data_IF_674802637346
#
_entry.id   IF_674802637346
#
_cell.length_a   1.000
_cell.length_b   1.000
_cell.length_c   1.000
_cell.angle_alpha   90.00
_cell.angle_beta   90.00
_cell.angle_gamma   90.00
#
_symmetry.space_group_name_H-M   'P 1'
#
loop_
_entity.id
_entity.type
_entity.pdbx_description
1 polymer ?
#
# COMPACT_ATOMS: atom_id res chain seq x y z
N UNK A 1 -22.94 17.18 7.46
CA UNK A 1 -22.37 16.90 6.01
C UNK A 1 -22.31 15.32 5.57
N UNK A 2 -22.60 15.03 4.16
CA UNK A 2 -22.61 13.33 3.93
C UNK A 2 -21.38 13.44 3.26
N UNK A 3 -20.66 12.53 2.94
CA UNK A 3 -19.82 11.96 1.97
C UNK A 3 -20.42 11.82 0.62
N UNK A 4 -20.10 11.41 -0.36
CA UNK A 4 -20.53 11.16 -1.81
C UNK A 4 -19.23 10.39 -2.46
N UNK A 5 -19.70 9.29 -3.26
CA UNK A 5 -18.82 8.71 -4.15
C UNK A 5 -18.78 9.86 -5.17
N UNK A 6 -17.15 9.84 -5.84
CA UNK A 6 -16.61 10.19 -6.86
C UNK A 6 -17.79 9.63 -8.30
N UNK A 7 -18.08 10.59 -8.81
CA UNK A 7 -19.12 9.85 -10.53
C UNK A 7 -18.04 9.00 -11.47
N UNK A 8 -18.41 7.90 -11.57
CA UNK A 8 -17.82 7.07 -12.45
C UNK A 8 -16.56 5.94 -12.27
N UNK A 9 -15.97 6.53 -11.11
CA UNK A 9 -14.32 5.73 -10.17
C UNK A 9 -14.56 6.11 -8.99
N UNK A 10 -14.75 5.12 -7.98
CA UNK A 10 -14.56 5.30 -6.63
C UNK A 10 -13.27 4.41 -5.92
N UNK A 11 -12.47 4.29 -6.76
CA UNK A 11 -10.75 4.23 -6.34
C UNK A 11 -10.18 5.03 -6.24
N UNK A 12 -8.64 5.03 -5.59
CA UNK A 12 -7.43 5.90 -5.61
C UNK A 12 -7.43 6.72 -7.29
N UNK A 13 -7.10 6.51 -8.33
CA UNK A 13 -7.49 7.30 -9.01
C UNK A 13 -8.30 7.62 -9.53
N UNK A 14 -9.30 8.24 -8.29
CA UNK A 14 -10.18 8.97 -8.73
C UNK A 14 -9.40 10.50 -8.27
N UNK A 15 -8.95 10.70 -7.76
CA UNK A 15 -8.17 11.59 -7.18
C UNK A 15 -7.37 12.04 -8.30
N UNK A 16 -7.44 13.16 -8.96
CA UNK A 16 -6.89 13.39 -10.15
C UNK A 16 -5.29 13.42 -10.38
N UNK A 17 -4.85 13.03 -11.43
CA UNK A 17 -3.21 12.73 -11.91
C UNK A 17 -2.58 11.47 -11.06
N UNK A 18 -3.33 10.63 -9.98
CA UNK A 18 -2.72 9.44 -9.52
C UNK A 18 -3.10 8.29 -10.48
N UNK A 19 -2.13 7.37 -10.77
CA UNK A 19 -2.25 6.25 -11.86
C UNK A 19 -1.51 5.01 -10.79
N UNK A 20 -2.31 3.83 -10.89
CA UNK A 20 -2.18 2.27 -10.50
C UNK A 20 -1.76 1.61 -11.35
N UNK A 21 -0.87 0.87 -11.25
CA UNK A 21 -0.59 -0.17 -12.05
C UNK A 21 -0.18 -1.88 -10.96
N UNK A 22 -0.32 -2.63 -11.89
CA UNK A 22 0.08 -3.83 -11.15
C UNK A 22 0.94 -4.73 -12.39
N UNK A 23 1.71 -5.27 -11.68
CA UNK A 23 2.53 -6.49 -12.10
C UNK A 23 1.94 -7.78 -11.01
N UNK A 24 1.52 -9.24 -11.84
CA UNK A 24 1.31 -10.07 -10.74
C UNK A 24 1.96 -11.27 -11.85
N UNK A 25 2.21 -12.10 -10.51
CA UNK A 25 2.47 -13.36 -10.95
C UNK A 25 1.85 -14.41 -10.11
N UNK A 26 0.54 -14.99 -11.06
CA UNK A 26 -0.08 -15.65 -10.26
C UNK A 26 0.03 -16.87 -9.87
N UNK A 27 1.27 -18.02 -10.28
CA UNK A 27 2.10 -19.04 -10.29
C UNK A 27 2.83 -18.96 -8.78
N UNK A 28 4.03 -17.80 -9.08
CA UNK A 28 4.19 -17.76 -7.43
C UNK A 28 3.35 -17.34 -6.52
N UNK A 29 2.49 -16.52 -6.61
CA UNK A 29 1.50 -16.20 -5.83
C UNK A 29 2.20 -14.85 -5.06
N UNK A 30 2.48 -13.88 -6.10
CA UNK A 30 3.37 -12.74 -5.59
C UNK A 30 3.18 -11.69 -6.66
N UNK A 31 3.82 -10.22 -6.70
CA UNK A 31 3.70 -9.21 -7.08
C UNK A 31 3.90 -7.57 -6.63
N UNK A 32 3.53 -6.80 -7.42
CA UNK A 32 3.84 -5.17 -6.95
C UNK A 32 3.09 -4.63 -7.46
N UNK A 33 2.36 -3.18 -7.01
CA UNK A 33 1.48 -2.33 -7.43
C UNK A 33 2.29 -1.37 -7.16
N UNK A 34 2.41 -0.50 -8.27
CA UNK A 34 3.08 0.91 -8.09
C UNK A 34 1.87 2.06 -8.56
N UNK A 35 2.25 2.92 -7.80
CA UNK A 35 1.11 4.25 -7.26
C UNK A 35 1.82 5.38 -8.19
N UNK A 36 1.78 5.61 -9.03
CA UNK A 36 2.33 6.93 -9.98
C UNK A 36 1.57 8.30 -9.66
N UNK A 37 2.51 9.47 -9.37
CA UNK A 37 2.13 10.72 -9.08
C UNK A 37 1.97 11.64 -10.23
N UNK A 38 1.51 12.68 -9.97
CA UNK A 38 1.69 13.53 -11.41
C UNK A 38 2.92 13.94 -11.71
N UNK A 39 3.22 14.55 -13.02
CA UNK A 39 4.77 14.28 -14.06
C UNK A 39 5.99 15.06 -12.50
N UNK A 40 5.25 16.60 -12.17
CA UNK A 40 6.26 17.04 -11.29
C UNK A 40 6.20 16.30 -9.93
N UNK A 41 5.75 15.44 -9.43
CA UNK A 41 5.53 14.77 -8.10
C UNK A 41 4.94 15.42 -7.08
N UNK A 42 4.55 14.57 -6.31
CA UNK A 42 2.75 15.40 -5.42
C UNK A 42 3.84 15.29 -3.86
N UNK A 43 3.16 16.19 -3.30
CA UNK A 43 3.85 16.65 -1.96
C UNK A 43 3.32 15.02 -0.77
N UNK A 44 4.62 14.63 -0.40
CA UNK A 44 4.27 13.38 0.65
C UNK A 44 4.73 13.36 1.70
N UNK A 45 4.10 12.66 2.77
CA UNK A 45 5.03 12.25 4.09
C UNK A 45 4.28 10.69 4.62
N UNK A 46 4.91 10.22 5.22
CA UNK A 46 4.40 8.80 6.09
C UNK A 46 5.08 8.70 7.05
N UNK A 47 4.02 7.60 7.81
CA UNK A 47 4.52 7.20 9.23
C UNK A 47 4.38 5.23 8.88
N UNK A 48 5.77 5.03 9.36
CA UNK A 48 5.83 3.42 10.19
C UNK A 48 5.57 2.85 11.51
N UNK A 49 4.42 2.28 11.30
CA UNK A 49 4.12 1.96 13.37
C UNK A 49 4.19 0.01 13.90
N UNK A 50 4.51 0.05 12.61
CA UNK A 50 4.31 -2.02 12.43
C UNK A 50 5.89 -1.71 13.19
N UNK A 51 6.45 -3.13 13.58
CA UNK A 51 7.33 -3.35 14.92
C UNK A 51 8.85 -4.25 13.95
N UNK A 52 8.50 -4.72 12.62
CA UNK A 52 9.29 -5.13 11.64
C UNK A 52 9.03 -4.69 9.97
N UNK A 53 9.49 -2.94 9.76
CA UNK A 53 9.08 -2.92 8.42
C UNK A 53 10.13 -3.10 7.62
N UNK A 54 9.79 -3.45 6.72
CA UNK A 54 10.78 -3.56 4.86
C UNK A 54 10.74 -2.31 4.19
N UNK A 55 11.12 -1.58 4.03
CA UNK A 55 11.64 0.06 3.23
C UNK A 55 12.24 0.44 2.49
N UNK A 56 12.15 1.03 1.57
CA UNK A 56 12.82 1.89 1.15
C UNK A 56 12.50 3.27 1.10
N UNK A 57 13.71 4.47 1.49
CA UNK A 57 13.43 6.12 1.15
C UNK A 57 12.23 6.27 2.36
N UNK A 58 11.74 5.61 2.75
CA UNK A 58 11.37 5.69 4.19
C UNK A 58 11.34 7.32 4.65
N UNK A 59 12.27 7.17 5.25
CA UNK A 59 13.05 8.22 6.15
C UNK A 59 13.13 9.26 5.34
N UNK A 60 13.01 9.91 3.88
CA UNK A 60 12.33 11.17 3.22
C UNK A 60 10.86 11.57 3.38
N UNK A 61 10.12 10.27 4.07
CA UNK A 61 8.32 10.93 4.04
C UNK A 61 8.39 11.63 5.38
N UNK A 62 9.32 11.78 6.47
CA UNK A 62 9.49 12.46 7.69
C UNK A 62 8.85 14.12 7.55
N UNK A 63 8.37 13.91 8.29
CA UNK A 63 7.90 15.60 8.08
C UNK A 63 8.73 16.67 7.99
N UNK A 64 10.25 16.52 8.65
CA UNK A 64 11.17 17.79 8.85
C UNK A 64 12.09 17.46 8.06
N UNK A 65 11.95 16.13 6.88
CA UNK A 65 12.74 16.46 5.55
C UNK A 65 12.77 17.28 4.32
N UNK A 66 13.34 17.67 3.87
CA UNK A 66 13.70 18.45 2.66
C UNK A 66 13.23 18.37 1.98
N UNK A 67 13.17 17.07 0.64
CA UNK A 67 12.47 16.39 -0.03
C UNK A 67 10.89 15.84 0.16
N UNK A 68 10.26 17.35 -0.30
CA UNK A 68 8.73 17.00 0.07
C UNK A 68 7.82 16.71 -1.45
N UNK A 69 8.51 16.29 -2.15
CA UNK A 69 7.43 15.45 -3.49
C UNK A 69 8.23 13.92 -4.10
N UNK A 70 7.10 13.09 -4.04
CA UNK A 70 7.21 11.75 -4.58
C UNK A 70 6.78 11.73 -5.89
N UNK A 71 7.48 11.04 -6.51
CA UNK A 71 7.58 10.53 -8.01
C UNK A 71 5.94 8.76 -8.65
N UNK A 72 6.75 8.07 -7.15
CA UNK A 72 5.61 6.88 -7.03
C UNK A 72 6.07 6.45 -5.88
N UNK A 73 5.02 5.66 -5.31
CA UNK A 73 5.08 4.36 -3.94
C UNK A 73 5.00 3.06 -4.68
N UNK A 74 5.59 2.30 -4.18
CA UNK A 74 5.97 0.80 -4.50
C UNK A 74 5.35 0.01 -3.44
N UNK A 75 4.24 -0.95 -3.76
CA UNK A 75 4.26 -1.74 -2.59
C UNK A 75 4.38 -3.01 -3.16
N UNK A 76 4.67 -3.60 -2.32
CA UNK A 76 5.81 -5.33 -2.98
C UNK A 76 5.46 -6.29 -2.25
N UNK A 77 5.41 -7.58 -3.07
CA UNK A 77 5.60 -8.39 -2.28
C UNK A 77 7.12 -9.19 -2.20
N UNK A 78 6.94 -10.70 -1.69
CA UNK A 78 8.54 -10.91 -1.53
C UNK A 78 9.59 -10.36 -0.42
N UNK A 79 9.05 -9.89 0.72
CA UNK A 79 9.40 -9.15 1.57
C UNK A 79 10.94 -8.08 1.55
N UNK A 80 11.85 -8.43 2.55
CA UNK A 80 12.50 -7.24 1.77
C UNK A 80 12.98 -7.66 0.41
N UNK A 81 13.75 -8.83 -0.12
CA UNK A 81 13.70 -8.67 -1.61
C UNK A 81 12.91 -7.72 -2.49
N UNK A 82 11.65 -7.83 -2.29
CA UNK A 82 10.68 -6.73 -2.45
C UNK A 82 10.96 -5.24 -3.12
N UNK A 83 12.27 -4.94 -2.34
CA UNK A 83 12.00 -3.70 -2.49
C UNK A 83 12.99 -3.11 -3.77
N UNK A 84 13.34 -4.23 -4.29
CA UNK A 84 14.36 -3.93 -5.33
C UNK A 84 13.00 -4.01 -6.50
N UNK A 85 12.04 -4.00 -6.83
CA UNK A 85 10.74 -3.05 -7.51
C UNK A 85 11.05 -1.76 -7.79
N UNK A 86 11.06 -0.88 -6.55
CA UNK A 86 11.36 0.43 -6.84
C UNK A 86 13.00 1.00 -7.79
N UNK A 87 13.49 -0.38 -8.34
CA UNK A 87 14.54 0.50 -8.73
C UNK A 87 14.00 0.18 -10.33
N UNK A 88 13.31 -0.64 -10.50
CA UNK A 88 13.07 -0.31 -11.84
C UNK A 88 11.98 0.62 -12.67
N UNK A 89 10.93 0.71 -11.54
CA UNK A 89 10.34 1.64 -11.69
C UNK A 89 10.94 3.24 -11.33
N UNK A 90 12.22 3.59 -10.47
CA UNK A 90 13.17 4.46 -10.45
C UNK A 90 13.32 4.89 -12.71
N UNK A 91 14.10 3.63 -12.53
CA UNK A 91 14.67 4.14 -14.19
C UNK A 91 13.51 4.18 -15.18
N UNK A 92 12.40 3.54 -15.19
CA UNK A 92 10.99 4.05 -16.15
C UNK A 92 11.08 5.34 -15.63
N UNK A 93 11.19 6.03 -14.50
CA UNK A 93 10.14 7.62 -14.15
C UNK A 93 11.40 8.30 -14.79
N UNK A 94 12.48 8.26 -15.22
CA UNK A 94 13.82 8.76 -15.28
C UNK A 94 13.49 8.80 -16.91
N UNK A 95 13.57 7.59 -17.39
CA UNK A 95 13.11 7.25 -18.90
C UNK A 95 11.46 8.12 -19.51
N UNK A 96 11.09 8.49 -18.44
CA UNK A 96 9.41 9.07 -18.80
C UNK A 96 10.12 10.82 -18.33
N UNK A 97 11.13 11.14 -18.17
CA UNK A 97 11.48 12.90 -17.49
C UNK A 97 10.96 13.06 -16.67
N UNK A 98 10.71 12.50 -15.53
CA UNK A 98 9.72 12.52 -14.21
C UNK A 98 10.81 12.06 -12.77
N UNK A 99 11.17 13.44 -12.02
CA UNK A 99 12.27 13.41 -11.10
C UNK A 99 12.32 14.44 -10.83
N UNK A 100 13.52 14.63 -9.32
CA UNK A 100 13.88 15.95 -9.26
C UNK A 100 15.20 16.13 -10.18
N UNK A 101 14.97 17.78 -10.47
CA UNK A 101 15.78 17.84 -11.57
C UNK A 101 16.86 18.54 -10.53
N UNK A 102 18.90 17.88 -10.86
CA UNK A 102 19.72 18.21 -10.22
C UNK A 102 20.86 18.80 -11.64
N UNK A 103 21.84 18.83 -11.07
CA UNK A 103 23.25 19.03 -12.23
C UNK A 103 23.13 17.76 -12.73
N UNK A 104 23.03 16.68 -12.37
CA UNK A 104 23.80 15.40 -13.28
C UNK A 104 22.27 14.51 -13.69
N UNK A 105 21.21 15.57 -13.61
CA UNK A 105 19.71 14.64 -14.44
C UNK A 105 18.96 14.78 -13.50
N UNK A 106 18.09 13.69 -13.94
CA UNK A 106 16.76 14.04 -13.14
C UNK A 106 17.04 12.33 -11.76
N UNK A 107 16.68 12.93 -10.47
CA UNK A 107 16.47 11.71 -9.79
C UNK A 107 14.63 11.32 -9.15
N UNK A 108 14.36 10.46 -10.08
CA UNK A 108 12.85 10.28 -9.35
C UNK A 108 13.12 9.87 -7.56
N UNK A 109 12.26 10.25 -7.10
CA UNK A 109 11.88 9.44 -5.50
C UNK A 109 10.90 8.95 -5.22
N UNK A 110 10.95 7.15 -4.88
CA UNK A 110 10.35 5.98 -5.02
C UNK A 110 10.47 5.32 -3.80
N UNK A 111 9.79 5.82 -2.47
CA UNK A 111 9.40 5.42 -1.46
C UNK A 111 8.88 3.64 -1.52
N UNK A 112 9.31 2.90 -1.08
CA UNK A 112 8.35 1.58 -1.35
C UNK A 112 8.48 0.43 0.05
N UNK A 113 7.69 0.11 0.17
CA UNK A 113 7.21 -0.90 1.27
C UNK A 113 7.03 -2.27 1.14
N UNK A 114 7.09 -3.44 2.22
CA UNK A 114 6.68 -4.72 1.76
C UNK A 114 6.27 -5.50 2.51
N UNK A 115 4.72 -6.79 1.96
CA UNK A 115 4.61 -7.66 2.56
C UNK A 115 5.44 -9.13 2.68
N UNK A 116 5.51 -10.02 3.68
CA UNK A 116 5.65 -10.77 3.52
C UNK A 116 5.10 -11.72 2.83
N UNK A 117 4.94 -12.57 1.85
CA UNK A 117 3.98 -13.62 1.13
C UNK A 117 5.08 -14.45 0.51
N UNK A 118 5.92 -14.95 0.78
CA UNK A 118 7.56 -16.11 0.35
C UNK A 118 6.53 -17.11 0.61
N UNK A 119 5.62 -17.24 1.65
CA UNK A 119 5.36 -18.97 2.21
C UNK A 119 4.14 -19.50 1.56
N UNK A 120 3.40 -18.25 0.20
CA UNK A 120 2.04 -18.48 -0.03
C UNK A 120 2.78 -18.64 -1.41
N UNK A 121 3.93 -18.53 -2.03
CA UNK A 121 3.91 -19.81 -3.43
C UNK A 121 5.32 -20.09 -3.73
N UNK A 122 5.96 -20.14 -4.82
CA UNK A 122 7.68 -20.44 -5.09
C UNK A 122 8.27 -18.74 -4.36
N UNK A 123 9.04 -19.03 -3.16
CA UNK A 123 9.91 -18.73 -2.37
C UNK A 123 10.61 -17.72 -3.02
N UNK A 124 11.48 -18.49 -4.10
CA UNK A 124 12.72 -17.68 -5.07
C UNK A 124 12.10 -17.13 -6.57
N UNK A 125 10.62 -17.14 -6.63
CA UNK A 125 9.93 -15.96 -7.49
C UNK A 125 9.74 -14.83 -6.80
N UNK A 126 10.16 -13.47 -6.53
CA UNK A 126 9.81 -12.64 -6.04
C UNK A 126 9.98 -11.32 -7.25
N UNK A 127 9.06 -10.52 -6.76
CA UNK A 127 9.38 -8.90 -7.43
C UNK A 127 10.97 -8.20 -7.36
N UNK A 128 11.26 -7.95 -8.76
CA UNK A 128 12.55 -7.55 -9.17
C UNK A 128 12.26 -5.93 -9.98
N UNK A 129 13.05 -5.48 -10.15
CA UNK A 129 13.19 -3.99 -11.15
C UNK A 129 12.33 -4.57 -12.09
N UNK A 130 12.36 -5.30 -13.01
CA UNK A 130 11.59 -5.79 -14.13
C UNK A 130 10.40 -6.01 -13.87
N UNK A 131 9.87 -6.20 -12.81
CA UNK A 131 8.56 -6.37 -11.81
C UNK A 131 7.77 -4.74 -11.88
N UNK A 132 8.35 -4.06 -11.54
CA UNK A 132 8.21 -2.65 -10.97
C UNK A 132 8.41 -2.03 -12.03
N UNK A 133 9.00 -1.86 -13.36
CA UNK A 133 8.99 -1.46 -14.48
C UNK A 133 7.59 -1.76 -14.94
N UNK A 134 7.19 -3.31 -15.36
CA UNK A 134 6.56 -3.35 -16.02
C UNK A 134 5.03 -2.66 -15.40
N UNK A 135 5.30 -2.77 -13.75
CA UNK A 135 3.67 -1.94 -12.94
C UNK A 135 3.75 -0.72 -13.16
N UNK A 136 4.72 0.22 -13.55
CA UNK A 136 4.52 1.35 -13.27
C UNK A 136 4.08 1.83 -15.30
N UNK A 137 4.65 0.92 -16.50
CA UNK A 137 4.11 0.58 -17.37
C UNK A 137 2.92 0.57 -17.55
N UNK A 138 2.16 -0.39 -16.82
CA UNK A 138 0.80 -0.50 -16.70
C UNK A 138 -0.12 0.26 -16.00
N UNK A 139 0.33 1.30 -15.51
CA UNK A 139 -0.42 2.41 -14.49
C UNK A 139 -1.35 3.43 -15.70
N UNK A 140 -2.76 3.05 -14.78
CA UNK A 140 -3.87 3.88 -15.61
C UNK A 140 -4.66 5.24 -14.94
N UNK A 141 -5.55 5.92 -15.11
CA UNK A 141 -6.58 6.51 -14.35
C UNK A 141 -7.21 6.10 -14.05
N UNK A 142 -7.74 5.04 -15.10
CA UNK A 142 -9.01 4.22 -14.77
C UNK A 142 -9.66 3.36 -13.06
N UNK A 143 -10.43 2.75 -13.02
CA UNK A 143 -11.15 1.98 -11.81
C UNK A 143 -10.02 1.25 -11.40
N UNK A 144 -9.10 0.96 -10.33
CA UNK A 144 -8.18 -0.12 -10.08
C UNK A 144 -8.59 -1.02 -9.70
N UNK A 145 -8.38 -2.26 -10.40
CA UNK A 145 -8.13 -3.89 -9.82
C UNK A 145 -7.82 -4.20 -8.41
N UNK A 146 -9.11 -4.75 -8.10
CA UNK A 146 -8.53 -5.12 -6.49
C UNK A 146 -8.70 -6.83 -6.13
N UNK A 147 -8.53 -7.14 -5.21
CA UNK A 147 -8.05 -8.51 -4.64
C UNK A 147 -6.92 -8.74 -4.92
N UNK A 148 -7.07 -9.91 -5.56
CA UNK A 148 -5.75 -10.94 -5.47
C UNK A 148 -4.19 -10.33 -7.10
N UNK A 149 -4.20 -9.23 -6.67
CA UNK A 149 -3.45 -8.04 -8.13
C UNK A 149 -2.29 -7.70 -7.41
N UNK A 150 -1.17 -7.75 -7.79
CA UNK A 150 -0.52 -6.50 -7.71
C UNK A 150 0.53 -7.31 -6.21
N UNK A 151 0.43 -6.25 -5.34
CA UNK A 151 1.01 -6.85 -4.13
C UNK A 151 0.01 -7.65 -3.44
N UNK A 152 -1.30 -7.60 -3.80
CA UNK A 152 -2.10 -8.32 -3.11
C UNK A 152 -2.45 -9.65 -3.72
N UNK A 153 -1.59 -10.18 -4.62
CA UNK A 153 -1.73 -11.71 -5.07
C UNK A 153 -1.09 -12.74 -3.68
N UNK A 154 -0.22 -12.31 -2.64
CA UNK A 154 -0.34 -13.52 -2.14
C UNK A 154 -0.62 -12.97 -0.75
N UNK A 155 -1.51 -11.73 -0.51
CA UNK A 155 -1.71 -11.27 0.28
C UNK A 155 -2.87 -11.97 1.49
N UNK A 156 -2.21 -12.38 2.73
CA UNK A 156 -3.33 -13.31 3.45
C UNK A 156 -3.57 -12.33 5.29
N UNK A 157 -4.80 -12.68 5.68
CA UNK A 157 -4.38 -12.27 7.08
C UNK A 157 -4.76 -13.82 7.78
N UNK A 158 -5.41 -13.24 9.72
CA UNK A 158 -5.36 -13.89 10.52
C UNK A 158 -4.63 -15.20 10.82
N UNK A 159 -3.24 -14.58 10.73
CA UNK A 159 -2.01 -15.87 11.09
C UNK A 159 -1.19 -15.35 12.46
N UNK A 160 -2.69 -14.73 13.53
CA UNK A 160 -2.21 -14.83 14.97
C UNK A 160 -1.86 -16.42 15.58
N UNK A 161 -2.55 -17.53 15.20
CA UNK A 161 -2.24 -18.68 15.56
C UNK A 161 -1.49 -19.74 14.92
N UNK A 162 -2.06 -19.97 13.68
CA UNK A 162 -1.26 -20.79 12.56
C UNK A 162 -1.40 -20.34 11.26
N UNK A 163 -0.92 -20.85 10.55
CA UNK A 163 -0.66 -20.90 9.04
C UNK A 163 -2.02 -21.51 8.65
N UNK A 164 -2.29 -22.29 8.67
CA UNK A 164 -3.74 -22.81 8.17
C UNK A 164 -4.94 -22.27 8.48
N UNK A 165 -5.12 -21.46 9.42
CA UNK A 165 -6.15 -20.43 9.81
C UNK A 165 -6.64 -18.86 8.96
N UNK A 166 -5.43 -18.92 8.09
CA UNK A 166 -4.86 -18.03 7.18
C UNK A 166 -6.19 -17.35 6.11
N UNK A 167 -7.03 -16.43 5.84
CA UNK A 167 -7.90 -15.96 5.06
C UNK A 167 -7.23 -15.00 3.90
N UNK A 168 -7.49 -15.79 2.24
CA UNK A 168 -7.25 -14.51 1.55
C UNK A 168 -7.40 -13.07 1.87
N UNK A 169 -6.17 -12.49 1.17
CA UNK A 169 -6.62 -11.09 1.34
C UNK A 169 -6.49 -10.72 -0.05
N UNK A 170 -6.37 -9.20 -0.26
CA UNK A 170 -5.94 -8.79 -1.53
C UNK A 170 -5.78 -7.20 -1.55
N UNK A 171 -5.35 -6.60 -2.48
CA UNK A 171 -5.50 -5.12 -2.90
C UNK A 171 -7.08 -4.55 -2.33
N UNK A 172 -7.24 -3.58 -2.04
CA UNK A 172 -8.72 -2.61 -2.08
C UNK A 172 -8.25 -1.34 -2.14
N UNK A 173 -9.09 -0.79 -3.09
CA UNK A 173 -8.85 0.70 -2.87
C UNK A 173 -10.84 1.67 -2.73
N UNK A 174 -10.33 2.66 -2.34
CA UNK A 174 -11.70 3.29 -2.43
C UNK A 174 -11.28 5.10 -2.01
N UNK A 175 -12.52 5.82 -2.78
CA UNK A 175 -12.26 7.02 -2.85
C UNK A 175 -13.65 7.88 -2.27
N UNK A 176 -13.87 9.17 -2.01
CA UNK A 176 -14.94 9.57 -1.26
C UNK A 176 -14.51 11.05 -1.57
N UNK A 177 -15.77 11.98 -2.14
CA UNK A 177 -15.60 13.51 -2.31
C UNK A 177 -15.96 14.03 -1.08
N UNK A 178 -15.30 15.20 -0.73
CA UNK A 178 -15.84 15.80 1.19
C UNK A 178 -14.79 17.02 0.54
N UNK A 179 -15.60 18.27 0.86
CA UNK A 179 -15.23 19.36 1.31
C UNK A 179 -14.44 20.52 -0.13
N UNK A 180 -15.17 19.81 -1.09
CA UNK A 180 -14.52 20.54 -2.77
C UNK A 180 -13.31 19.58 -2.96
N UNK A 181 -12.94 18.21 -2.03
CA UNK A 181 -11.98 18.10 -2.64
C UNK A 181 -12.37 16.20 -2.75
N UNK A 182 -11.30 15.20 -3.44
CA UNK A 182 -11.51 13.85 -3.53
C UNK A 182 -10.28 13.47 -2.29
N UNK A 183 -10.55 12.58 -1.65
CA UNK A 183 -9.56 11.74 -0.80
C UNK A 183 -9.82 10.17 -1.51
N UNK A 184 -8.94 10.19 -2.01
CA UNK A 184 -8.69 8.60 -2.26
C UNK A 184 -7.46 7.29 -1.17
N UNK A 185 -7.68 6.29 -0.95
CA UNK A 185 -7.08 5.36 -0.28
C UNK A 185 -7.06 3.76 -1.58
N UNK A 186 -5.88 3.21 -1.25
CA UNK A 186 -5.23 1.87 -1.63
C UNK A 186 -4.82 1.28 -0.39
N UNK A 187 -4.93 -0.03 -0.61
CA UNK A 187 -4.19 -0.47 1.10
C UNK A 187 -4.38 -2.02 0.40
N UNK A 188 -3.45 -2.78 1.31
CA UNK A 188 -3.18 -4.41 1.26
C UNK A 188 -3.31 -4.91 2.76
N UNK A 189 -3.83 -5.88 2.74
CA UNK A 189 -4.03 -6.39 4.32
C UNK A 189 -3.06 -7.84 4.11
N UNK A 190 -2.09 -7.77 4.32
CA UNK A 190 -1.06 -8.76 5.09
C UNK A 190 -1.21 -9.04 6.44
N UNK A 191 -2.36 -8.33 7.40
CA UNK A 191 -2.55 -8.64 8.64
C UNK A 191 -2.34 -9.90 9.38
N UNK A 192 -1.92 -9.75 10.65
CA UNK A 192 -2.11 -10.65 11.64
C UNK A 192 -3.52 -11.18 11.96
N UNK A 193 -4.07 -9.86 12.17
CA UNK A 193 -5.58 -10.22 13.10
C UNK A 193 -6.68 -10.56 11.54
N UNK A 194 -7.68 -10.12 11.93
CA UNK A 194 -8.76 -10.29 10.72
C UNK A 194 -9.41 -8.88 10.89
N UNK A 195 -10.38 -9.18 9.84
CA UNK A 195 -10.57 -7.72 9.27
C UNK A 195 -11.92 -8.03 9.70
N UNK A 196 -12.57 -6.65 10.36
CA UNK A 196 -14.20 -6.45 11.16
C UNK A 196 -14.56 -5.24 10.21
N UNK A 197 -16.43 -5.18 10.54
CA UNK A 197 -17.03 -3.95 10.04
C UNK A 197 -16.53 -2.91 11.27
N UNK A 198 -16.21 -1.88 10.93
CA UNK A 198 -15.66 -0.78 11.85
C UNK A 198 -16.76 -0.15 12.48
N UNK A 199 -18.16 -0.39 11.81
CA UNK A 199 -19.38 0.13 13.51
C UNK A 199 -20.26 -1.22 13.88
N UNK A 200 -20.68 -1.96 13.24
CA UNK A 200 -20.92 -2.75 13.94
C UNK A 200 -19.57 -3.70 14.51
N UNK A 201 -18.71 -4.22 14.38
CA UNK A 201 -17.75 -5.55 14.92
C UNK A 201 -18.03 -6.40 14.47
N UNK A 202 -18.63 -7.07 13.56
CA UNK A 202 -19.19 -7.83 12.57
C UNK A 202 -17.69 -8.07 11.69
N UNK A 203 -17.31 -9.60 11.52
CA UNK A 203 -16.04 -10.10 10.96
C UNK A 203 -16.73 -10.13 9.14
N UNK A 204 -15.57 -9.42 8.68
CA UNK A 204 -15.39 -9.30 7.37
C UNK A 204 -15.05 -10.22 6.72
N UNK A 205 -13.41 -10.43 7.25
CA UNK A 205 -12.74 -11.51 6.63
C UNK A 205 -11.96 -12.19 7.64
N UNK A 206 -11.63 -13.46 7.78
CA UNK A 206 -10.46 -13.89 9.04
C UNK A 206 -11.19 -14.63 9.90
N UNK A 207 -10.91 -15.19 11.11
CA UNK A 207 -11.12 -16.00 12.28
C UNK A 207 -11.73 -15.20 13.51
N UNK A 208 -12.52 -15.70 13.40
CA UNK A 208 -13.78 -14.99 14.76
C UNK A 208 -13.32 -15.12 15.97
N UNK A 209 -12.48 -16.26 16.51
CA UNK A 209 -11.33 -16.25 17.47
C UNK A 209 -10.22 -15.42 17.62
N UNK A 210 -9.99 -14.90 16.45
CA UNK A 210 -8.88 -13.87 16.63
C UNK A 210 -9.31 -12.10 16.84
N UNK A 211 -10.20 -11.74 17.44
CA UNK A 211 -11.08 -10.95 17.44
C UNK A 211 -11.40 -10.42 18.94
N UNK A 212 -10.36 -8.98 19.70
CA UNK A 212 -10.40 -8.74 20.72
C UNK A 212 -10.17 -10.00 21.76
N UNK A 213 -10.84 -9.47 22.75
CA UNK A 213 -10.27 -10.62 24.02
C UNK A 213 -10.71 -12.29 23.94
N UNK A 214 -11.25 -12.72 22.89
CA UNK A 214 -10.90 -14.20 22.66
C UNK A 214 -9.60 -14.04 21.45
N UNK A 215 -8.88 -13.28 21.20
CA UNK A 215 -7.71 -13.45 20.88
C UNK A 215 -6.69 -14.10 21.58
N UNK A 216 -6.83 -13.72 23.20
CA UNK A 216 -5.94 -13.52 24.38
C UNK A 216 -6.17 -15.12 25.15
N UNK A 217 -7.43 -15.76 24.66
CA UNK A 217 -7.89 -16.94 25.26
C UNK A 217 -7.28 -18.10 24.51
N UNK A 218 -6.22 -18.55 23.99
CA UNK A 218 -5.48 -19.71 23.17
C UNK A 218 -4.34 -19.27 23.03
N UNK A 219 -3.03 -19.84 23.12
CA UNK A 219 -1.84 -20.22 22.13
C UNK A 219 -0.73 -19.79 21.96
N UNK A 220 0.05 -19.57 21.62
CA UNK A 220 1.77 -19.00 21.49
C UNK A 220 1.41 -18.05 20.22
N UNK A 221 1.53 -16.91 20.20
CA UNK A 221 1.24 -15.89 19.32
C UNK A 221 2.95 -16.31 18.06
N UNK A 222 2.62 -16.62 16.46
CA UNK A 222 3.67 -16.34 16.05
C UNK A 222 4.40 -15.02 15.95
N UNK A 223 5.45 -14.79 15.89
CA UNK A 223 6.14 -14.29 15.60
C UNK A 223 6.33 -13.21 14.06
N UNK A 224 5.77 -12.13 13.53
CA UNK A 224 6.58 -10.86 12.74
C UNK A 224 6.23 -11.77 11.19
N UNK A 225 5.84 -11.47 10.44
CA UNK A 225 6.06 -11.31 9.21
C UNK A 225 4.45 -10.94 8.93
N UNK A 226 3.64 -10.00 9.07
CA UNK A 226 2.83 -9.31 8.65
C UNK A 226 2.60 -8.09 8.70
N UNK A 227 1.97 -7.49 7.82
CA UNK A 227 2.10 -6.27 7.30
C UNK A 227 0.67 -6.04 6.69
N UNK A 228 0.03 -4.29 7.19
CA UNK A 228 -1.17 -3.55 6.59
C UNK A 228 -0.20 -2.68 5.51
N UNK A 229 -0.20 -2.36 4.45
CA UNK A 229 -0.15 -1.51 3.40
C UNK A 229 -0.77 -0.19 2.96
N UNK A 230 -0.49 0.63 3.07
CA UNK A 230 -1.86 1.98 2.82
C UNK A 230 -1.36 3.21 2.19
N UNK A 231 -1.72 3.62 1.13
CA UNK A 231 -1.42 4.95 0.00
C UNK A 231 -2.51 5.70 0.33
N UNK A 232 -2.75 7.33 1.17
CA UNK A 232 -3.70 7.73 1.01
C UNK A 232 -3.49 9.11 -0.15
N UNK A 233 -4.10 9.38 -0.73
CA UNK A 233 -4.09 10.37 -2.03
C UNK A 233 -5.12 11.48 -1.82
N UNK A 234 -5.12 12.83 -2.00
CA UNK A 234 -6.23 14.22 -2.00
C UNK A 234 -5.81 14.89 -3.32
N UNK A 235 -6.62 15.29 -4.09
CA UNK A 235 -6.34 16.67 -4.72
C UNK A 235 -6.48 17.90 -3.59
N UNK A 236 -6.27 17.98 -2.59
CA UNK A 236 -6.34 19.04 -2.05
C UNK A 236 -5.18 19.69 -1.99
N UNK A 237 -4.60 20.72 -1.91
CA UNK A 237 -3.68 21.14 -1.30
C UNK A 237 -2.67 21.32 0.17
N UNK A 238 -2.16 20.23 0.36
CA UNK A 238 -1.52 20.19 1.86
C UNK A 238 -0.19 20.43 1.79
N UNK A 239 0.75 20.60 2.57
CA UNK A 239 1.74 20.96 3.30
C UNK A 239 2.02 19.56 3.42
N UNK A 240 3.26 19.14 3.43
CA UNK A 240 4.08 17.62 3.95
C UNK A 240 3.74 17.74 5.61
N UNK A 241 3.60 18.19 6.32
CA UNK A 241 3.20 18.24 7.37
C UNK A 241 1.72 17.60 7.94
N UNK A 242 0.88 18.46 7.04
CA UNK A 242 -0.22 17.80 6.61
C UNK A 242 -0.77 16.87 6.25
N UNK A 243 -0.16 16.40 5.06
CA UNK A 243 0.15 15.11 4.81
C UNK A 243 0.62 13.94 5.55
N UNK A 244 1.44 14.65 6.54
CA UNK A 244 1.60 13.43 7.67
C UNK A 244 0.92 13.58 8.68
N UNK A 245 -0.10 14.35 8.92
CA UNK A 245 -0.87 14.15 9.88
C UNK A 245 -2.60 13.57 9.28
N UNK A 246 -2.70 13.46 8.02
CA UNK A 246 -3.29 12.63 7.23
C UNK A 246 -2.87 10.86 6.84
N UNK A 247 -1.64 10.89 6.91
CA UNK A 247 -1.04 9.42 7.16
C UNK A 247 -1.62 8.91 8.34
N UNK A 248 -1.09 9.59 9.91
CA UNK A 248 -1.47 8.87 11.25
C UNK A 248 -2.62 8.74 10.85
N UNK A 249 -3.91 9.86 10.44
CA UNK A 249 -4.93 9.56 10.39
C UNK A 249 -5.79 8.29 9.65
N UNK A 250 -4.82 7.80 8.73
CA UNK A 250 -4.93 6.25 7.78
C UNK A 250 -4.58 5.57 8.80
N UNK A 251 -3.73 5.30 9.85
CA UNK A 251 -3.45 4.17 10.60
C UNK A 251 -4.63 3.91 11.39
N UNK A 252 -5.59 5.47 12.11
CA UNK A 252 -6.78 4.99 12.79
C UNK A 252 -7.53 4.39 11.96
N UNK A 253 -8.08 4.81 11.19
CA UNK A 253 -8.58 3.86 9.87
C UNK A 253 -8.24 2.22 9.97
N UNK A 254 -7.09 1.91 9.92
CA UNK A 254 -6.58 0.36 9.79
C UNK A 254 -7.13 -0.09 11.13
N UNK A 255 -6.44 0.54 12.27
CA UNK A 255 -7.07 0.21 13.72
C UNK A 255 -8.54 0.07 14.36
N UNK A 256 -9.04 0.29 13.00
CA UNK A 256 -10.75 0.54 13.38
C UNK A 256 -11.23 -0.66 12.24
N UNK A 257 -10.59 -0.83 11.54
CA UNK A 257 -11.06 -2.60 10.72
C UNK A 257 -10.14 -3.76 10.98
N UNK A 258 -9.05 -3.36 11.80
CA UNK A 258 -8.12 -4.46 11.53
C UNK A 258 -8.20 -4.91 13.54
N UNK A 259 -8.47 -6.59 13.52
CA UNK A 259 -8.72 -6.95 15.23
C UNK A 259 -7.73 -7.35 15.00
N UNK A 260 -6.43 -7.57 16.05
CA UNK A 260 -5.73 -8.86 16.79
C UNK A 260 -6.58 -9.47 17.66
#
# INVERSE_FOLDING_TARGET
MRWTEPVGNATITAVSGIEVGHWTDERARTGCTVVLTPGNGCIASGRVLGPAPGSRESVLLEPDRTVDRVHAVVLSGGSAYGLAAACGTMDWLEEQGRGFETEFGLVPIVPAAVIYDLGEGDPKVRPGADAGRAAAEAAHTGPVAMGRVGVGTGARISRLRDRGGAAPSGVGSYAVAWGGAVVGALAVSNAVGSLVDPDDGSLVAGEADLVGLAALSGGSVLPGTNTTLVVVATDAALTKSEAHALSLAAHIGIARVTRP
#
